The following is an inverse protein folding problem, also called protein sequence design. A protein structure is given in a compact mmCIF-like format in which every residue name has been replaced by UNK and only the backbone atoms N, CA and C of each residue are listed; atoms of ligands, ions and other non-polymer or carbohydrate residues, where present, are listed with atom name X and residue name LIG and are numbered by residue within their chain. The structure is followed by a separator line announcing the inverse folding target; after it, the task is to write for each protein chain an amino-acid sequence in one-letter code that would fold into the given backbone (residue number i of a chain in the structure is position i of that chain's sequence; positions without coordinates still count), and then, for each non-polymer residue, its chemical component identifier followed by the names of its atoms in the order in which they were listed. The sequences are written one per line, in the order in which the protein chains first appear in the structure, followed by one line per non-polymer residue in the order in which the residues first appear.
data_IF_084895573109
#
_entry.id   IF_084895573109
#
_cell.length_a   1.000
_cell.length_b   1.000
_cell.length_c   1.000
_cell.angle_alpha   90.00
_cell.angle_beta   90.00
_cell.angle_gamma   90.00
#
_symmetry.space_group_name_H-M   'P 1'
#
loop_
_entity.id
_entity.type
_entity.pdbx_description
1 polymer ?
#
# COMPACT_ATOMS: atom_id res chain seq x y z
N UNK A 1 1.52 13.75 -8.95
CA UNK A 1 2.39 12.72 -9.42
C UNK A 1 3.89 12.93 -8.76
N UNK A 2 4.20 15.27 -8.73
CA UNK A 2 5.25 15.19 -8.42
C UNK A 2 5.86 15.09 -7.05
N UNK A 3 4.67 14.98 -5.56
CA UNK A 3 5.07 14.53 -4.54
C UNK A 3 5.70 13.05 -4.57
N UNK A 4 4.79 12.22 -5.11
CA UNK A 4 5.65 10.33 -5.26
C UNK A 4 7.14 10.82 -5.30
N UNK A 5 7.47 11.42 -6.56
CA UNK A 5 8.89 11.54 -6.59
C UNK A 5 10.16 12.33 -5.27
N UNK A 6 9.22 12.75 -4.66
CA UNK A 6 9.93 13.42 -4.08
C UNK A 6 9.97 13.31 -2.61
N UNK A 7 8.67 12.37 -1.92
CA UNK A 7 8.78 12.18 -0.83
C UNK A 7 9.44 10.30 -0.75
N UNK A 8 8.78 9.70 -1.59
CA UNK A 8 8.78 8.30 -1.86
C UNK A 8 10.05 7.49 -2.56
N UNK A 9 11.20 7.94 -1.71
CA UNK A 9 12.47 7.55 -2.27
C UNK A 9 13.34 6.61 -1.96
N UNK A 10 12.23 5.60 -1.07
CA UNK A 10 12.92 4.69 -0.93
C UNK A 10 11.88 3.33 -0.32
N UNK A 11 11.83 1.87 -0.15
CA UNK A 11 11.35 1.25 0.61
C UNK A 11 11.13 1.34 1.48
N UNK A 12 9.71 1.30 2.23
CA UNK A 12 9.05 2.12 3.30
C UNK A 12 8.93 3.28 3.74
N UNK A 13 8.83 4.27 2.47
CA UNK A 13 8.69 5.62 2.61
C UNK A 13 7.12 5.56 2.28
N UNK A 14 6.57 6.65 2.82
CA UNK A 14 4.90 7.35 3.06
C UNK A 14 4.80 8.15 3.45
N UNK A 15 3.80 8.79 3.10
CA UNK A 15 3.00 10.13 3.64
C UNK A 15 1.15 9.96 3.53
N UNK A 16 1.05 10.81 4.42
CA UNK A 16 -0.46 10.66 4.66
C UNK A 16 -1.29 10.92 3.98
N UNK A 17 -2.58 10.06 3.46
CA UNK A 17 -3.51 10.76 2.61
C UNK A 17 -4.47 11.54 3.49
N UNK A 18 -4.85 12.41 3.38
CA UNK A 18 -6.13 13.59 4.53
C UNK A 18 -6.39 13.65 3.44
N UNK A 19 -8.36 14.01 4.37
CA UNK A 19 -9.36 14.62 3.89
C UNK A 19 -9.57 15.93 2.85
N UNK A 20 -10.12 16.12 2.24
CA UNK A 20 -9.59 17.17 1.22
C UNK A 20 -10.79 18.34 2.13
N UNK A 21 -11.60 18.02 2.96
CA UNK A 21 -12.60 18.85 3.09
C UNK A 21 -11.95 19.70 4.24
N UNK A 22 -12.24 21.12 4.55
CA UNK A 22 -11.75 22.32 5.01
C UNK A 22 -11.97 22.23 6.57
N UNK A 23 -13.22 21.61 6.75
CA UNK A 23 -14.09 21.02 8.32
C UNK A 23 -13.30 19.88 8.37
N UNK A 24 -12.62 18.87 7.64
CA UNK A 24 -12.47 17.69 8.09
C UNK A 24 -10.95 17.29 7.89
N UNK A 25 -9.68 16.93 8.70
CA UNK A 25 -8.52 16.86 8.31
C UNK A 25 -8.41 15.23 8.97
N UNK A 26 -9.17 14.27 8.82
CA UNK A 26 -8.87 12.96 8.95
C UNK A 26 -8.27 12.53 7.86
N UNK A 27 -7.34 11.10 8.85
CA UNK A 27 -6.76 10.66 8.05
C UNK A 27 -7.36 9.41 6.69
N UNK A 28 -7.38 9.30 6.05
CA UNK A 28 -7.86 8.43 5.28
C UNK A 28 -7.24 7.15 4.41
N UNK A 29 -5.79 7.69 4.93
CA UNK A 29 -4.78 6.16 4.22
C UNK A 29 -3.28 6.58 4.21
N UNK A 30 -2.41 6.00 3.11
CA UNK A 30 -1.03 6.46 3.29
C UNK A 30 -0.91 6.28 2.00
N UNK A 31 0.03 6.39 1.17
CA UNK A 31 0.88 6.28 -0.26
C UNK A 31 2.09 5.68 0.34
N UNK A 32 1.98 4.63 0.05
CA UNK A 32 3.09 3.60 0.66
C UNK A 32 3.83 3.04 -0.19
N UNK A 33 5.17 3.40 -0.45
CA UNK A 33 6.33 2.88 -1.47
C UNK A 33 7.00 1.37 -0.99
N UNK A 34 6.29 0.27 -1.58
CA UNK A 34 6.63 -1.35 -1.09
C UNK A 34 7.79 -2.05 -1.19
N UNK A 35 8.25 -1.54 -2.39
CA UNK A 35 9.88 -2.11 -3.50
C UNK A 35 10.96 -1.16 -3.80
N UNK A 36 11.70 -0.60 -3.21
CA UNK A 36 12.89 -0.22 -4.04
C UNK A 36 13.05 -0.50 -5.78
N UNK A 37 12.61 -2.07 -6.03
CA UNK A 37 12.32 -2.08 -7.51
C UNK A 37 11.08 -1.57 -8.19
N UNK A 38 10.49 -0.74 -7.67
CA UNK A 38 8.93 -0.11 -8.42
C UNK A 38 8.70 1.41 -7.91
N UNK A 39 8.44 2.35 -8.27
CA UNK A 39 8.47 3.88 -7.74
C UNK A 39 7.41 4.21 -8.23
N UNK A 40 6.07 2.97 -8.05
CA UNK A 40 5.03 3.30 -7.93
C UNK A 40 4.31 2.60 -7.07
N UNK A 41 3.53 3.57 -6.23
CA UNK A 41 3.41 2.82 -4.97
C UNK A 41 2.14 2.28 -4.80
N UNK A 42 2.04 2.03 -3.50
CA UNK A 42 0.29 1.41 -3.32
C UNK A 42 -0.56 2.73 -2.18
N UNK A 43 -1.73 2.55 -2.34
CA UNK A 43 -2.40 3.38 -1.94
C UNK A 43 -3.21 2.10 -0.37
N UNK A 44 -3.34 2.67 0.84
CA UNK A 44 -3.66 1.49 1.77
C UNK A 44 -4.63 2.49 3.03
N UNK A 45 -5.67 1.54 3.33
CA UNK A 45 -6.27 2.92 4.12
C UNK A 45 -6.95 1.63 4.95
N UNK A 46 -7.71 1.56 6.48
CA UNK A 46 -7.79 1.01 7.48
C UNK A 46 -9.38 0.18 7.30
N UNK A 47 -9.40 -1.00 7.33
CA UNK A 47 -10.05 -1.81 6.90
C UNK A 47 -11.39 -1.51 8.19
N UNK A 48 -10.72 -2.55 8.89
CA UNK A 48 -11.77 -3.03 10.43
C UNK A 48 -10.83 -3.31 11.85
N UNK A 49 -10.84 -2.92 12.46
CA UNK A 49 -10.12 -3.11 14.07
C UNK A 49 -8.64 -3.16 13.73
N UNK A 50 -8.39 -2.63 12.69
CA UNK A 50 -6.72 -1.95 12.92
C UNK A 50 -6.27 -0.65 13.40
N UNK A 51 -5.24 -0.67 13.90
CA UNK A 51 -4.59 0.45 13.91
C UNK A 51 -3.74 1.36 12.88
N UNK A 52 -3.67 2.38 12.74
CA UNK A 52 -2.98 2.86 11.91
C UNK A 52 -1.14 2.52 11.51
N UNK A 53 -0.65 2.20 12.82
CA UNK A 53 1.01 1.60 13.42
C UNK A 53 0.86 0.34 12.81
N UNK A 54 0.13 -0.30 13.24
CA UNK A 54 -0.48 -2.15 13.04
C UNK A 54 -0.21 -2.15 11.76
N UNK A 55 -0.99 -1.04 10.60
CA UNK A 55 -1.44 -1.23 9.77
C UNK A 55 -0.05 -1.30 8.77
N UNK A 56 0.94 -0.25 9.01
CA UNK A 56 2.33 0.41 8.33
C UNK A 56 3.10 -1.06 8.52
N UNK A 57 3.17 -1.47 10.00
CA UNK A 57 3.85 -2.35 10.27
C UNK A 57 3.97 -4.00 9.36
N UNK A 58 2.57 -3.70 9.37
CA UNK A 58 2.23 -5.32 8.28
C UNK A 58 2.67 -4.80 7.18
N UNK A 59 2.28 -3.79 6.27
CA UNK A 59 2.53 -3.40 5.09
C UNK A 59 4.24 -3.53 4.86
N UNK A 60 4.88 -3.27 5.39
CA UNK A 60 6.27 -2.95 5.75
C UNK A 60 6.99 -4.90 5.92
N UNK A 61 6.47 -5.42 6.43
CA UNK A 61 6.54 -7.31 6.63
C UNK A 61 5.95 -7.60 5.17
N UNK A 62 4.86 -7.66 4.52
CA UNK A 62 4.45 -8.36 3.40
C UNK A 62 4.78 -7.98 1.70
N UNK A 63 5.15 -6.85 1.73
CA UNK A 63 5.56 -6.06 0.51
C UNK A 63 6.79 -6.07 0.56
N UNK A 64 7.99 -6.94 1.57
CA UNK A 64 9.12 -6.53 0.94
C UNK A 64 9.93 -6.96 0.00
N UNK A 65 8.98 -7.81 -0.88
CA UNK A 65 10.02 -8.53 -2.11
C UNK A 65 9.30 -8.24 -3.22
N UNK A 66 8.14 -7.69 -3.07
CA UNK A 66 7.41 -7.61 -4.30
C UNK A 66 6.77 -6.37 -4.56
N UNK A 67 6.11 -5.35 -5.14
CA UNK A 67 5.30 -3.87 -5.68
C UNK A 67 4.15 -4.59 -4.70
N UNK A 68 3.57 -5.62 -5.48
CA UNK A 68 2.31 -5.68 -4.74
C UNK A 68 2.45 -6.61 -3.33
N UNK A 69 2.09 -6.11 -1.90
CA UNK A 69 1.66 -7.36 -0.72
C UNK A 69 1.55 -8.99 -0.81
N UNK A 70 2.41 -9.48 -0.77
CA UNK A 70 2.43 -11.31 -0.35
C UNK A 70 1.21 -12.00 -0.62
N UNK A 71 0.70 -11.57 0.62
CA UNK A 71 -0.87 -12.27 0.20
C UNK A 71 -2.47 -12.05 -1.01
N UNK A 72 -1.63 -10.90 -1.18
CA UNK A 72 -2.64 -10.19 -2.34
C UNK A 72 -2.18 -11.04 -3.97
N UNK A 73 -0.70 -10.72 -3.87
CA UNK A 73 -0.33 -11.58 -5.38
C UNK A 73 -0.58 -13.17 -5.33
N UNK A 74 -0.40 -13.63 -4.36
CA UNK A 74 -1.17 -14.85 -4.32
C UNK A 74 -2.25 -15.40 -4.57
N UNK A 75 -3.20 -14.48 -4.16
CA UNK A 75 -4.95 -14.69 -4.22
C UNK A 75 -4.99 -14.81 -5.62
N UNK A 76 -4.41 -13.25 -6.54
CA UNK A 76 -4.41 -12.85 -7.89
C UNK A 76 -4.10 -14.33 -8.68
N UNK A 77 -2.70 -14.83 -8.33
CA UNK A 77 -2.28 -15.41 -9.11
C UNK A 77 -2.93 -17.22 -8.72
N UNK A 78 -3.83 -17.28 -8.03
CA UNK A 78 -4.36 -18.83 -7.60
C UNK A 78 -5.33 -18.96 -8.26
N UNK A 79 -6.22 -17.46 -8.20
CA UNK A 79 -7.69 -16.84 -9.22
C UNK A 79 -7.50 -16.80 -10.50
N UNK A 80 -5.95 -16.73 -10.70
CA UNK A 80 -5.62 -16.73 -12.20
C UNK A 80 -5.52 -18.46 -12.92
N UNK A 81 -4.60 -18.68 -12.18
CA UNK A 81 -4.36 -20.19 -12.19
C UNK A 81 -5.54 -21.58 -12.55
N UNK A 82 -6.21 -20.92 -11.47
CA UNK A 82 -7.99 -21.65 -11.82
C UNK A 82 -8.78 -21.10 -12.56
N UNK A 83 -8.70 -19.52 -13.25
CA UNK A 83 -9.47 -19.78 -14.20
C UNK A 83 -9.07 -20.02 -15.66
N UNK A 84 -7.85 -19.85 -15.65
CA UNK A 84 -6.95 -20.96 -16.64
C UNK A 84 -7.56 -22.36 -16.98
N UNK A 85 -7.32 -23.22 -16.26
CA UNK A 85 -7.42 -24.46 -16.00
C UNK A 85 -9.26 -24.90 -15.74
N UNK A 86 -10.11 -24.36 -15.31
CA UNK A 86 -11.31 -23.83 -16.32
C UNK A 86 -11.69 -25.01 -17.95
#
# INVERSE_FOLDING_TARGET
KNRIKNELKKAGDYFELRSRLESDNSLLGYCYRSTDQSSNPVYVSIGNKISWSTCLWILKLVAKKCRIPEPIRQADLLTRDFLRNL
#
